data_IF_374669398117
#
_entry.id   IF_374669398117
#
_cell.length_a   1.000
_cell.length_b   1.000
_cell.length_c   1.000
_cell.angle_alpha   90.00
_cell.angle_beta   90.00
_cell.angle_gamma   90.00
#
_symmetry.space_group_name_H-M   'P 1'
#
loop_
_entity.id
_entity.type
_entity.pdbx_description
1 polymer ?
#
# COMPACT_ATOMS: atom_id res chain seq x y z
N UNK A 1 1.90 -23.61 16.95
CA UNK A 1 0.07 -22.96 16.12
C UNK A 1 1.31 -22.19 15.31
N UNK A 2 0.86 -21.56 14.05
CA UNK A 2 1.70 -20.61 12.98
C UNK A 2 0.62 -20.09 12.44
N UNK A 3 -0.15 -19.10 13.21
CA UNK A 3 -1.66 -18.55 12.80
C UNK A 3 -1.20 -17.61 11.54
N UNK A 4 -1.28 -17.80 10.33
CA UNK A 4 -1.47 -16.48 9.42
C UNK A 4 -2.25 -15.13 9.56
N UNK A 5 -1.21 -14.48 10.24
CA UNK A 5 -2.12 -12.85 10.68
C UNK A 5 -1.98 -11.81 10.04
N UNK A 6 -2.07 -12.19 8.73
CA UNK A 6 -2.17 -11.17 7.52
C UNK A 6 -4.14 -11.61 7.12
N UNK A 7 -4.48 -12.70 7.57
CA UNK A 7 -5.70 -13.18 7.83
C UNK A 7 -6.55 -12.75 8.64
N UNK A 8 -6.26 -12.23 9.78
CA UNK A 8 -7.19 -11.90 10.54
C UNK A 8 -7.98 -10.34 9.99
N UNK A 9 -9.49 -10.47 10.24
CA UNK A 9 -9.89 -9.45 9.27
C UNK A 9 -9.99 -8.03 9.87
N UNK A 10 -9.29 -6.54 9.42
CA UNK A 10 -9.76 -5.44 10.24
C UNK A 10 -10.95 -4.78 10.69
N UNK A 11 -11.48 -5.26 9.60
CA UNK A 11 -13.08 -4.45 9.83
C UNK A 11 -14.10 -5.50 10.59
N UNK A 12 -14.14 -6.38 10.97
CA UNK A 12 -14.87 -7.02 11.73
C UNK A 12 -14.96 -7.29 13.36
N UNK A 13 -16.17 -7.14 13.76
CA UNK A 13 -15.95 -7.48 15.72
C UNK A 13 -15.02 -8.33 15.97
N UNK A 14 -15.28 -9.40 15.07
CA UNK A 14 -14.32 -10.87 15.54
C UNK A 14 -12.78 -10.88 15.12
N UNK A 15 -12.63 -10.03 14.25
CA UNK A 15 -11.25 -9.42 14.06
C UNK A 15 -10.66 -8.82 14.96
N UNK A 16 -11.69 -7.29 15.14
CA UNK A 16 -11.48 -6.46 16.42
C UNK A 16 -10.94 -7.14 17.70
N UNK A 17 -11.85 -8.24 18.02
CA UNK A 17 -11.34 -9.20 19.44
C UNK A 17 -10.20 -9.94 19.45
N UNK A 18 -9.76 -10.30 18.31
CA UNK A 18 -8.76 -11.33 17.71
C UNK A 18 -7.43 -10.26 18.26
N UNK A 19 -7.49 -8.61 17.59
CA UNK A 19 -6.47 -7.92 17.78
C UNK A 19 -6.39 -7.67 19.32
N UNK A 20 -7.14 -7.18 20.19
CA UNK A 20 -7.61 -6.69 21.29
C UNK A 20 -6.28 -8.03 22.01
N UNK A 21 -6.62 -8.90 21.77
CA UNK A 21 -6.35 -10.08 22.65
C UNK A 21 -4.47 -9.91 22.84
N UNK A 22 -4.20 -9.39 21.63
CA UNK A 22 -2.76 -9.00 21.85
C UNK A 22 -2.03 -7.94 22.35
N UNK A 23 -2.11 -8.23 23.69
CA UNK A 23 -1.62 -6.67 24.85
C UNK A 23 -0.62 -7.28 25.19
N UNK A 24 0.27 -5.73 25.23
CA UNK A 24 1.46 -5.33 26.23
C UNK A 24 1.99 -5.71 27.47
N UNK A 25 2.65 -6.32 27.72
CA UNK A 25 3.47 -6.89 29.23
C UNK A 25 3.32 -5.61 30.01
N UNK A 26 3.07 -6.42 31.41
CA UNK A 26 2.83 -4.86 32.70
C UNK A 26 4.20 -4.44 32.35
N UNK A 27 4.26 -2.76 32.40
CA UNK A 27 5.22 -1.71 32.07
C UNK A 27 5.46 -1.62 30.75
N UNK A 28 4.63 -1.99 29.86
CA UNK A 28 4.79 -2.25 28.18
C UNK A 28 3.74 -1.21 27.64
N UNK A 29 4.25 -1.30 26.90
CA UNK A 29 2.92 -0.48 25.54
C UNK A 29 3.46 -1.12 23.77
N UNK A 30 1.93 -1.59 23.04
CA UNK A 30 2.17 -1.74 22.06
C UNK A 30 2.30 -0.20 21.25
N UNK A 31 2.82 -0.55 20.36
CA UNK A 31 3.37 0.77 19.23
C UNK A 31 2.95 -0.17 17.85
N UNK A 32 1.70 0.41 17.08
CA UNK A 32 1.74 0.12 15.47
C UNK A 32 2.15 1.23 14.93
N UNK A 33 3.01 1.21 13.45
CA UNK A 33 3.45 2.33 12.99
C UNK A 33 3.24 1.48 11.45
N UNK A 34 2.22 1.94 10.38
CA UNK A 34 1.67 1.84 9.34
C UNK A 34 2.43 2.50 7.97
N UNK A 35 2.26 2.36 7.22
CA UNK A 35 3.00 3.42 5.82
C UNK A 35 1.18 3.28 5.14
N UNK A 36 1.24 5.06 5.57
CA UNK A 36 0.02 5.56 4.74
C UNK A 36 -0.65 5.03 3.49
N UNK A 37 -0.55 3.67 2.55
CA UNK A 37 -1.26 4.27 1.18
C UNK A 37 -0.34 3.68 0.18
N UNK A 38 1.47 3.25 0.93
CA UNK A 38 2.44 3.36 0.44
C UNK A 38 2.73 2.67 -1.10
N UNK A 39 1.71 1.58 -1.51
CA UNK A 39 1.56 1.01 -2.60
C UNK A 39 1.24 2.24 -3.92
N UNK A 40 0.34 3.28 -3.45
CA UNK A 40 -0.06 3.93 -3.90
C UNK A 40 0.86 5.37 -4.93
N UNK A 41 1.46 5.17 -3.15
CA UNK A 41 3.10 6.06 -3.32
C UNK A 41 3.94 5.83 -4.21
N UNK A 42 4.06 4.07 -3.88
CA UNK A 42 5.04 3.75 -4.99
C UNK A 42 4.80 3.71 -6.36
N UNK A 43 3.44 3.64 -6.99
CA UNK A 43 2.78 3.37 -8.21
C UNK A 43 3.07 5.17 -8.62
N UNK A 44 2.46 6.34 -7.67
CA UNK A 44 2.79 7.52 -8.58
C UNK A 44 4.19 7.75 -8.73
N UNK A 45 4.96 7.08 -7.83
CA UNK A 45 6.70 7.22 -8.14
C UNK A 45 7.37 6.72 -9.40
N UNK A 46 6.90 5.34 -9.59
CA UNK A 46 7.30 4.48 -10.47
C UNK A 46 6.61 4.43 -12.11
N UNK A 47 5.64 5.06 -11.86
CA UNK A 47 4.54 6.06 -13.06
C UNK A 47 5.16 7.40 -13.78
N UNK A 48 6.20 7.48 -12.66
CA UNK A 48 5.93 9.24 -12.75
C UNK A 48 4.80 10.00 -13.11
N UNK A 49 3.49 9.63 -12.35
CA UNK A 49 2.10 9.77 -13.12
C UNK A 49 2.60 11.48 -11.60
N UNK A 50 2.25 12.67 -12.59
CA UNK A 50 2.55 13.80 -12.19
C UNK A 50 1.29 14.64 -10.90
N UNK A 51 0.67 13.99 -11.90
CA UNK A 51 -1.11 14.27 -10.74
C UNK A 51 -1.53 13.65 -9.70
N UNK A 52 -0.29 12.38 -9.68
CA UNK A 52 -0.82 11.58 -8.39
C UNK A 52 0.46 12.16 -7.53
N UNK A 53 1.40 12.30 -7.93
CA UNK A 53 2.59 13.26 -7.44
C UNK A 53 2.37 14.06 -6.33
N UNK A 54 1.63 14.92 -7.24
CA UNK A 54 1.10 16.44 -6.73
C UNK A 54 0.10 16.42 -5.58
N UNK A 55 -0.74 15.56 -5.86
CA UNK A 55 -1.91 14.99 -4.47
C UNK A 55 -1.74 14.46 -3.41
N UNK A 56 -0.53 13.97 -3.14
CA UNK A 56 0.36 13.41 -2.16
C UNK A 56 1.26 14.24 -1.78
N UNK A 57 2.27 15.02 -2.27
CA UNK A 57 2.74 16.68 -1.79
C UNK A 57 2.53 17.44 -1.08
N UNK A 58 0.67 17.68 -1.60
CA UNK A 58 0.20 18.57 -0.96
C UNK A 58 -0.74 18.01 -0.33
N UNK A 59 -0.93 17.08 0.35
CA UNK A 59 -1.60 16.09 1.37
C UNK A 59 -2.81 16.21 1.55
N UNK A 60 -2.97 15.67 -0.21
CA UNK A 60 -4.52 15.79 -0.09
C UNK A 60 -4.97 14.21 -0.10
N UNK A 61 -6.02 13.92 0.04
CA UNK A 61 -6.39 12.47 -0.12
C UNK A 61 -6.25 12.18 -1.25
N UNK A 62 -5.47 10.91 -1.68
CA UNK A 62 -5.51 10.52 -3.16
C UNK A 62 -7.11 9.86 -3.84
N UNK A 63 -7.85 9.70 -2.89
CA UNK A 63 -9.14 8.64 -3.24
C UNK A 63 -10.33 9.73 -3.44
N UNK A 64 -10.09 11.31 -2.80
CA UNK A 64 -10.94 12.32 -2.85
C UNK A 64 -10.38 12.75 -4.38
N UNK A 65 -8.96 13.40 -3.83
CA UNK A 65 -8.78 13.78 -5.16
C UNK A 65 -9.09 12.91 -7.02
N UNK A 66 -8.92 12.13 -6.74
CA UNK A 66 -9.28 10.94 -7.89
C UNK A 66 -10.48 10.93 -8.02
N UNK A 67 -11.78 11.08 -6.93
CA UNK A 67 -13.14 11.28 -6.98
C UNK A 67 -13.65 12.23 -7.47
N UNK A 68 -12.73 13.95 -7.31
CA UNK A 68 -13.16 15.06 -8.08
C UNK A 68 -12.77 15.10 -9.36
N UNK A 69 -11.37 14.51 -9.75
CA UNK A 69 -11.48 14.43 -11.20
C UNK A 69 -12.12 13.05 -11.72
N UNK A 70 -12.93 12.16 -11.51
CA UNK A 70 -13.45 10.99 -12.01
C UNK A 70 -14.98 11.31 -12.29
N UNK A 71 -15.63 12.51 -11.03
CA UNK A 71 -17.18 12.63 -10.96
C UNK A 71 -17.14 14.12 -11.53
N UNK A 72 -15.97 15.04 -11.74
CA UNK A 72 -16.19 16.36 -11.95
C UNK A 72 -16.71 17.29 -10.74
N UNK A 73 -16.26 17.22 -9.21
CA UNK A 73 -17.02 18.07 -8.71
C UNK A 73 -15.51 18.57 -7.61
N UNK A 74 -16.00 19.78 -7.47
CA UNK A 74 -14.94 20.00 -6.25
C UNK A 74 -14.15 19.08 -5.19
N UNK A 75 -13.18 19.26 -4.96
CA UNK A 75 -12.58 18.49 -3.70
C UNK A 75 -13.31 18.15 -2.15
N UNK A 76 -14.03 19.43 -2.09
CA UNK A 76 -14.60 19.87 -0.94
C UNK A 76 -15.98 19.22 -0.88
N UNK A 77 -16.66 19.01 -2.00
CA UNK A 77 -17.97 18.59 -2.48
C UNK A 77 -17.95 16.95 -2.71
N UNK A 78 -16.55 16.01 -2.73
CA UNK A 78 -16.54 15.17 -2.83
C UNK A 78 -17.57 13.98 -1.61
N UNK A 79 -18.32 13.46 -2.05
CA UNK A 79 -19.30 12.50 -1.35
C UNK A 79 -18.55 10.77 -0.67
N UNK A 80 -18.72 10.57 0.56
CA UNK A 80 -18.14 9.45 0.93
C UNK A 80 -18.45 8.29 0.31
N UNK A 81 -19.96 8.11 -0.70
CA UNK A 81 -19.78 7.61 -1.45
C UNK A 81 -19.47 7.69 -3.03
N UNK A 82 -18.79 8.79 -3.24
CA UNK A 82 -17.92 8.61 -4.29
C UNK A 82 -15.98 8.56 -4.24
N UNK A 83 -15.73 8.95 -2.70
CA UNK A 83 -14.34 8.53 -2.24
C UNK A 83 -14.07 7.03 -2.17
N UNK A 84 -15.03 6.26 -2.11
CA UNK A 84 -15.17 4.88 -1.75
C UNK A 84 -15.43 4.40 -3.04
N UNK A 85 -15.78 4.65 -4.10
CA UNK A 85 -15.73 4.09 -5.57
C UNK A 85 -14.66 4.50 -5.79
N UNK A 86 -13.96 5.81 -6.25
CA UNK A 86 -12.66 6.14 -6.10
C UNK A 86 -11.83 5.40 -5.68
N UNK A 87 -11.36 4.90 -4.77
CA UNK A 87 -10.59 3.60 -3.87
C UNK A 87 -10.69 2.52 -4.38
N UNK A 88 -12.10 2.21 -5.31
CA UNK A 88 -11.93 1.01 -5.46
C UNK A 88 -11.52 1.18 -6.82
N UNK A 89 -11.42 2.12 -7.63
CA UNK A 89 -10.99 1.72 -9.04
C UNK A 89 -9.56 2.28 -8.20
N UNK A 90 -8.89 3.09 -8.12
CA UNK A 90 -7.50 3.15 -7.81
C UNK A 90 -7.22 1.71 -7.30
N UNK A 91 -7.13 0.93 -6.23
CA UNK A 91 -6.85 -0.67 -6.14
C UNK A 91 -7.15 -1.31 -7.44
N UNK A 92 -8.46 -1.13 -7.88
CA UNK A 92 -9.01 -2.51 -8.66
C UNK A 92 -7.83 -2.02 -10.15
N UNK A 93 -7.96 -0.73 -10.85
CA UNK A 93 -6.72 -0.63 -11.89
C UNK A 93 -5.71 -1.20 -11.15
N UNK A 94 -4.92 -0.65 -10.23
CA UNK A 94 -3.71 -0.95 -9.99
C UNK A 94 -3.58 -2.07 -10.51
N UNK A 95 -4.43 -3.33 -9.34
CA UNK A 95 -4.69 -4.84 -9.86
C UNK A 95 -4.44 -5.20 -11.11
N UNK A 96 -4.90 -4.65 -11.76
CA UNK A 96 -4.87 -5.00 -13.45
C UNK A 96 -6.76 -5.30 -13.70
N UNK A 97 -7.50 -4.66 -12.80
CA UNK A 97 -9.07 -5.28 -12.90
C UNK A 97 -9.53 -4.30 -14.13
N UNK A 98 -10.35 -5.48 -14.65
CA UNK A 98 -11.32 -4.97 -15.77
C UNK A 98 -12.66 -4.45 -15.28
N UNK A 99 -13.25 -3.75 -16.69
CA UNK A 99 -14.52 -3.18 -16.22
C UNK A 99 -15.81 -4.06 -15.88
N UNK A 100 -15.67 -5.19 -15.99
CA UNK A 100 -16.34 -6.54 -15.04
C UNK A 100 -16.12 -6.73 -14.09
N UNK A 101 -15.11 -6.89 -13.60
CA UNK A 101 -14.73 -7.31 -11.55
C UNK A 101 -15.08 -5.26 -11.56
N UNK A 102 -14.41 -4.42 -11.62
CA UNK A 102 -14.72 -3.12 -11.06
C UNK A 102 -16.24 -3.34 -11.29
N UNK A 103 -17.06 -3.28 -11.81
CA UNK A 103 -18.55 -3.18 -11.70
C UNK A 103 -19.48 -3.86 -10.30
N UNK A 104 -18.75 -5.76 -10.17
CA UNK A 104 -18.75 -6.24 -9.59
C UNK A 104 -18.48 -5.59 -7.89
N UNK A 105 -17.38 -5.03 -7.99
CA UNK A 105 -17.01 -4.23 -7.02
C UNK A 105 -17.53 -2.72 -6.26
N UNK A 106 -18.43 -2.20 -7.46
CA UNK A 106 -18.75 -1.11 -7.16
C UNK A 106 -20.34 -0.81 -7.05
N UNK A 107 -20.58 -1.67 -7.65
CA UNK A 107 -22.55 -2.11 -7.87
C UNK A 107 -22.98 -1.38 -9.01
N UNK A 108 -21.66 -0.50 -9.67
CA UNK A 108 -22.14 -0.06 -11.25
C UNK A 108 -22.28 -0.99 -12.23
N UNK A 109 -23.49 -0.16 -13.41
CA UNK A 109 -23.34 -1.18 -14.33
C UNK A 109 -22.14 -1.45 -15.24
N UNK A 110 -21.80 -2.62 -16.37
CA UNK A 110 -20.60 -2.61 -17.04
C UNK A 110 -20.36 -1.13 -17.71
N UNK A 111 -20.85 -0.55 -18.38
CA UNK A 111 -20.82 0.91 -19.27
C UNK A 111 -19.98 1.67 -18.42
N UNK A 112 -20.94 1.88 -17.25
CA UNK A 112 -20.26 3.18 -16.16
C UNK A 112 -18.76 2.72 -15.71
N UNK A 113 -18.98 1.11 -15.34
CA UNK A 113 -17.11 0.68 -14.94
C UNK A 113 -16.07 1.21 -16.29
N UNK A 114 -16.43 0.62 -17.27
CA UNK A 114 -15.93 1.23 -18.35
C UNK A 114 -15.53 2.37 -18.59
N UNK A 115 -16.49 3.46 -18.56
CA UNK A 115 -16.48 4.96 -18.63
C UNK A 115 -15.48 5.61 -17.72
N UNK A 116 -15.81 4.62 -16.26
CA UNK A 116 -14.84 5.25 -15.31
C UNK A 116 -13.32 4.58 -15.37
N UNK A 117 -12.95 3.39 -15.41
CA UNK A 117 -11.69 3.07 -15.96
C UNK A 117 -10.34 4.00 -17.53
N UNK A 118 -12.09 4.65 -17.89
CA UNK A 118 -11.65 5.36 -19.64
C UNK A 118 -11.05 6.37 -18.68
N UNK A 119 -11.69 6.85 -18.07
CA UNK A 119 -12.30 8.71 -17.06
C UNK A 119 -10.75 8.68 -16.35
N UNK A 120 -10.20 7.06 -15.72
CA UNK A 120 -9.22 7.57 -14.90
C UNK A 120 -7.84 7.06 -15.42
N UNK A 121 -7.44 6.94 -16.90
CA UNK A 121 -6.52 6.89 -17.46
C UNK A 121 -6.56 8.11 -18.38
N UNK A 122 -7.97 8.50 -18.54
CA UNK A 122 -7.33 10.26 -18.91
C UNK A 122 -6.73 11.06 -17.90
N UNK A 123 -7.16 10.98 -16.72
CA UNK A 123 -6.84 11.68 -15.19
C UNK A 123 -5.63 11.15 -15.29
N UNK A 124 -4.61 9.46 -15.37
CA UNK A 124 -3.74 9.55 -14.87
C UNK A 124 -3.28 8.31 -16.22
N UNK A 125 -2.29 9.12 -17.35
CA UNK A 125 -1.98 9.46 -18.75
C UNK A 125 -0.86 8.25 -18.34
N UNK A 126 0.34 8.89 -17.69
CA UNK A 126 1.48 8.54 -17.50
C UNK A 126 1.36 6.75 -17.44
N UNK A 127 0.77 6.74 -15.75
CA UNK A 127 0.47 5.18 -15.00
C UNK A 127 -0.38 4.39 -16.25
N UNK A 128 -1.13 5.04 -17.09
CA UNK A 128 -1.72 4.09 -18.54
C UNK A 128 -0.05 3.31 -19.03
N UNK A 129 0.84 4.62 -19.69
CA UNK A 129 1.48 4.43 -20.89
C UNK A 129 2.45 3.25 -19.98
N UNK A 130 2.81 3.41 -18.54
CA UNK A 130 3.66 2.78 -17.42
C UNK A 130 3.34 1.30 -18.08
N UNK A 131 1.91 1.15 -17.14
CA UNK A 131 1.25 -0.26 -17.11
C UNK A 131 1.62 -0.88 -18.65
N UNK A 132 1.64 -0.61 -19.62
CA UNK A 132 1.72 -0.94 -20.87
C UNK A 132 2.68 -1.12 -21.38
N UNK A 133 3.81 -0.50 -21.22
CA UNK A 133 5.25 -0.32 -21.12
C UNK A 133 5.88 -2.04 -19.98
N UNK A 134 5.63 -1.93 -19.11
CA UNK A 134 5.66 -3.13 -18.25
C UNK A 134 5.39 -3.99 -18.67
N UNK A 135 3.90 -4.24 -19.12
CA UNK A 135 3.78 -5.98 -19.51
C UNK A 135 4.69 -6.09 -21.13
N UNK A 136 5.19 -5.18 -22.03
CA UNK A 136 5.23 -5.12 -22.95
C UNK A 136 7.11 -5.79 -22.69
N UNK A 137 7.61 -5.03 -21.61
CA UNK A 137 9.03 -4.84 -21.24
C UNK A 137 8.98 -7.02 -20.57
N UNK A 138 7.66 -7.07 -19.95
CA UNK A 138 8.04 -8.10 -19.45
C UNK A 138 7.81 -9.53 -20.42
N UNK A 139 7.00 -9.29 -21.47
CA UNK A 139 6.42 -10.34 -22.57
C UNK A 139 8.43 -10.21 -23.11
N UNK A 140 8.83 -9.07 -23.31
CA UNK A 140 10.55 -9.26 -24.10
C UNK A 140 11.57 -10.25 -23.25
N UNK A 141 11.57 -9.85 -21.63
CA UNK A 141 12.62 -10.18 -20.74
C UNK A 141 12.37 -11.35 -20.22
N UNK A 142 10.63 -11.66 -19.92
CA UNK A 142 10.19 -12.79 -19.10
C UNK A 142 10.36 -12.49 -17.59
N UNK A 143 10.69 -11.37 -17.00
CA UNK A 143 10.85 -10.83 -15.72
C UNK A 143 10.19 -9.42 -15.37
N UNK A 144 9.80 -9.09 -14.39
CA UNK A 144 9.75 -7.64 -14.05
C UNK A 144 10.64 -7.33 -12.68
N UNK A 145 10.60 -6.19 -12.89
CA UNK A 145 11.81 -6.00 -11.48
C UNK A 145 11.46 -4.65 -10.19
N UNK A 146 11.76 -4.55 -9.07
CA UNK A 146 11.06 -3.98 -7.99
C UNK A 146 12.25 -2.51 -8.49
N UNK A 147 11.76 -1.37 -7.75
CA UNK A 147 12.63 -0.49 -7.97
C UNK A 147 14.43 -0.54 -7.33
N UNK A 148 14.40 -1.31 -6.33
CA UNK A 148 15.80 -2.08 -5.92
C UNK A 148 16.14 -2.98 -6.87
N UNK A 149 15.80 -3.85 -8.25
CA UNK A 149 16.10 -4.05 -9.22
C UNK A 149 15.74 -5.92 -8.32
N UNK A 150 15.06 -6.02 -7.13
CA UNK A 150 14.68 -7.32 -6.94
C UNK A 150 13.71 -8.36 -8.19
N UNK A 151 13.97 -9.19 -8.90
CA UNK A 151 13.68 -9.74 -10.07
C UNK A 151 12.24 -10.79 -10.04
N UNK A 152 11.07 -10.61 -10.41
CA UNK A 152 9.96 -11.78 -10.52
C UNK A 152 9.81 -12.22 -11.64
N UNK A 153 10.41 -13.42 -12.12
CA UNK A 153 9.89 -14.07 -13.38
C UNK A 153 8.66 -14.84 -13.25
N UNK A 154 8.14 -14.39 -15.03
CA UNK A 154 7.05 -14.48 -15.20
C UNK A 154 6.73 -15.34 -16.32
N UNK A 155 7.14 -17.19 -15.81
CA UNK A 155 7.17 -18.15 -17.22
C UNK A 155 6.08 -17.75 -18.15
N UNK A 156 4.56 -17.71 -17.52
CA UNK A 156 3.74 -17.57 -18.21
C UNK A 156 3.25 -16.40 -19.06
N UNK A 157 4.47 -15.31 -19.12
CA UNK A 157 4.09 -13.75 -19.88
C UNK A 157 3.82 -14.02 -21.23
N UNK A 158 4.18 -15.18 -21.74
CA UNK A 158 3.97 -15.20 -23.16
C UNK A 158 3.66 -16.44 -23.76
N UNK A 159 2.14 -17.06 -22.98
CA UNK A 159 1.58 -18.05 -22.50
C UNK A 159 0.79 -17.91 -23.51
N UNK A 160 0.36 -18.82 -24.56
CA UNK A 160 -0.71 -19.02 -25.67
C UNK A 160 -2.13 -18.85 -24.92
N UNK A 161 -1.95 -19.45 -24.07
CA UNK A 161 -3.81 -19.92 -23.81
C UNK A 161 -3.67 -18.33 -22.83
N UNK A 162 -4.95 -17.55 -23.40
CA UNK A 162 -5.39 -16.14 -23.16
C UNK A 162 -5.38 -15.73 -21.39
N UNK A 163 -6.05 -17.07 -20.44
CA UNK A 163 -6.63 -16.49 -19.59
C UNK A 163 -5.14 -16.42 -18.71
N UNK A 164 -4.27 -17.41 -19.24
CA UNK A 164 -3.13 -17.81 -18.14
C UNK A 164 -1.91 -16.58 -18.40
N UNK A 165 -1.85 -16.05 -19.81
CA UNK A 165 -1.38 -14.99 -20.03
C UNK A 165 -1.94 -13.95 -19.20
N UNK A 166 -3.41 -13.48 -19.10
CA UNK A 166 -3.80 -12.13 -18.91
C UNK A 166 -3.32 -12.12 -17.42
N UNK A 167 -3.37 -13.43 -16.43
CA UNK A 167 -2.99 -13.56 -15.13
C UNK A 167 -1.30 -13.17 -14.99
N UNK A 168 -0.87 -13.77 -15.79
CA UNK A 168 0.54 -13.12 -15.68
C UNK A 168 1.11 -11.75 -16.08
N UNK A 169 0.22 -10.95 -17.16
CA UNK A 169 0.36 -9.59 -17.19
C UNK A 169 -0.18 -8.78 -16.24
N UNK A 170 -1.18 -8.84 -15.53
CA UNK A 170 -1.71 -8.33 -14.18
C UNK A 170 -0.47 -8.44 -13.35
N UNK A 171 -0.12 -9.79 -13.03
CA UNK A 171 0.92 -9.84 -11.86
C UNK A 171 2.59 -9.05 -12.67
N UNK A 172 2.55 -8.83 -14.26
CA UNK A 172 3.53 -8.15 -14.24
C UNK A 172 3.59 -5.98 -13.71
N UNK A 173 2.63 -6.01 -13.88
CA UNK A 173 2.39 -4.90 -12.89
C UNK A 173 1.88 -4.93 -11.83
N UNK A 174 1.80 -5.50 -11.15
CA UNK A 174 1.91 -5.54 -9.36
C UNK A 174 2.84 -5.77 -9.22
N UNK A 175 3.58 -6.91 -9.81
CA UNK A 175 4.99 -7.03 -8.33
C UNK A 175 6.05 -6.48 -8.27
N UNK A 176 6.03 -5.44 -9.69
CA UNK A 176 6.92 -3.96 -8.93
C UNK A 176 6.52 -3.05 -8.17
N UNK A 177 5.51 -3.20 -7.85
CA UNK A 177 4.85 -2.23 -6.60
C UNK A 177 4.43 -2.58 -5.81
N UNK A 178 3.93 -3.52 -5.44
CA UNK A 178 3.61 -4.88 -4.12
C UNK A 178 5.35 -5.30 -3.50
N UNK A 179 6.19 -5.24 -4.51
CA UNK A 179 7.61 -6.03 -4.90
C UNK A 179 8.54 -4.25 -3.94
N UNK A 180 8.13 -3.52 -4.12
CA UNK A 180 8.69 -2.34 -4.15
C UNK A 180 8.63 -2.29 -2.61
N UNK A 181 7.19 -2.10 -2.36
CA UNK A 181 6.30 -1.59 -0.82
C UNK A 181 7.62 -3.01 0.00
N UNK A 182 7.30 -4.04 -0.21
CA UNK A 182 8.08 -5.15 0.50
C UNK A 182 9.72 -4.61 0.70
N UNK A 183 10.64 -4.02 -0.08
CA UNK A 183 11.60 -4.06 -0.18
C UNK A 183 12.04 -2.70 1.15
N UNK A 184 10.88 -1.45 0.59
CA UNK A 184 10.98 -0.18 1.45
C UNK A 184 10.75 -1.01 3.46
N UNK A 185 10.05 -1.86 3.38
CA UNK A 185 9.65 -2.01 4.31
C UNK A 185 10.77 -2.92 5.32
N UNK A 186 11.21 -3.90 4.65
CA UNK A 186 12.72 -4.52 5.30
C UNK A 186 13.93 -3.53 5.24
N UNK A 187 14.04 -2.58 4.29
CA UNK A 187 15.32 -1.44 4.72
C UNK A 187 15.38 -1.01 6.23
N UNK A 188 13.26 0.00 6.31
CA UNK A 188 12.63 0.43 7.89
C UNK A 188 12.80 -0.90 8.64
N UNK A 189 13.05 -1.57 8.43
CA UNK A 189 13.62 -2.81 9.47
C UNK A 189 14.53 -2.77 10.02
N UNK A 190 15.41 -2.98 9.16
CA UNK A 190 16.99 -3.31 9.66
C UNK A 190 16.99 -2.00 9.98
N UNK A 191 16.98 -0.89 9.41
CA UNK A 191 17.50 0.35 10.32
C UNK A 191 17.24 0.65 11.55
N UNK A 192 15.71 0.62 12.24
CA UNK A 192 14.98 0.38 13.21
C UNK A 192 15.82 -0.31 13.92
N UNK A 193 15.92 -1.98 13.73
CA UNK A 193 16.40 -2.67 14.78
C UNK A 193 18.20 -2.21 14.90
N UNK A 194 18.91 -2.06 14.27
CA UNK A 194 20.18 -1.17 13.93
C UNK A 194 20.08 0.17 15.67
N UNK A 195 19.13 1.15 15.27
CA UNK A 195 18.87 1.98 16.20
C UNK A 195 18.41 1.97 17.49
N UNK A 196 17.35 0.58 16.86
CA UNK A 196 17.33 0.17 18.79
C UNK A 196 18.62 -0.20 19.23
N UNK A 197 19.33 -0.93 19.09
CA UNK A 197 20.55 -1.51 19.40
C UNK A 197 21.52 -0.23 20.13
N UNK A 198 22.01 0.36 18.80
CA UNK A 198 22.98 1.75 19.05
C UNK A 198 21.96 2.84 20.12
N UNK A 199 21.04 2.43 20.15
CA UNK A 199 20.76 3.50 21.76
C UNK A 199 19.95 2.92 22.90
N UNK A 200 20.91 1.61 22.75
CA UNK A 200 20.20 0.76 23.83
C UNK A 200 19.49 0.05 24.42
N UNK A 201 17.24 0.72 23.57
CA UNK A 201 16.55 0.48 23.77
C UNK A 201 16.08 -0.60 23.87
N UNK A 202 15.12 -1.04 24.94
CA UNK A 202 14.55 -2.64 25.45
C UNK A 202 13.46 -2.88 24.56
N UNK A 203 13.33 -1.44 23.95
CA UNK A 203 11.52 -1.96 22.66
C UNK A 203 12.26 -3.00 21.93
N UNK A 204 10.89 -3.79 21.23
CA UNK A 204 11.47 -5.10 20.05
C UNK A 204 10.11 -4.91 19.21
N UNK A 205 10.73 -5.10 17.94
CA UNK A 205 9.74 -5.18 17.13
C UNK A 205 9.04 -6.60 17.16
N UNK A 206 7.94 -6.81 16.77
CA UNK A 206 7.17 -8.49 17.47
C UNK A 206 6.65 -8.77 16.36
N UNK A 207 6.07 -8.01 15.30
CA UNK A 207 5.16 -8.47 14.27
C UNK A 207 5.33 -7.30 12.73
N UNK A 208 5.55 -8.34 11.64
CA UNK A 208 5.55 -7.75 10.56
C UNK A 208 3.76 -7.87 9.82
N UNK A 209 3.18 -7.00 9.28
CA UNK A 209 1.60 -7.60 8.61
C UNK A 209 1.40 -6.08 8.24
N UNK A 210 1.12 -7.09 6.72
CA UNK A 210 0.88 -5.92 5.29
C UNK A 210 1.92 -4.56 5.11
N UNK A 211 1.51 -3.27 5.71
CA UNK A 211 2.20 -2.62 5.84
C UNK A 211 2.90 -2.08 6.41
N UNK A 212 2.28 -2.16 8.17
CA UNK A 212 2.34 -2.66 9.48
C UNK A 212 3.66 -3.04 9.93
N UNK A 213 4.21 -2.33 10.97
CA UNK A 213 5.56 -2.72 11.79
C UNK A 213 4.81 -2.56 13.15
N UNK A 214 4.52 -4.26 14.43
CA UNK A 214 4.17 -3.70 15.48
C UNK A 214 5.49 -4.15 16.44
N UNK A 215 5.89 -3.01 17.66
CA UNK A 215 6.19 -3.14 18.50
C UNK A 215 6.06 -3.09 19.77
N UNK A 216 6.48 -3.81 20.76
CA UNK A 216 6.30 -3.84 22.08
C UNK A 216 7.49 -3.01 22.90
N UNK A 217 7.35 -1.89 23.55
CA UNK A 217 8.26 -0.49 24.11
C UNK A 217 7.69 -0.47 25.95
N UNK A 218 9.10 -0.25 26.39
CA UNK A 218 8.59 0.44 27.87
C UNK A 218 8.16 1.37 28.11
N UNK A 219 7.30 1.67 28.55
CA UNK A 219 6.55 3.11 29.02
C UNK A 219 7.20 4.05 29.49
N UNK A 220 8.35 4.14 29.74
CA UNK A 220 9.35 5.24 29.61
C UNK A 220 10.31 5.72 27.75
N UNK A 221 9.94 4.18 26.91
CA UNK A 221 11.19 4.59 26.38
C UNK A 221 9.86 4.68 24.96
N UNK A 222 8.35 4.88 24.97
CA UNK A 222 7.36 5.08 23.70
C UNK A 222 7.64 6.29 22.55
N UNK A 223 7.67 7.07 23.53
CA UNK A 223 7.92 8.19 23.11
C UNK A 223 9.06 8.48 21.73
N UNK A 224 10.36 7.86 22.67
CA UNK A 224 11.88 7.93 21.95
C UNK A 224 11.44 6.74 20.88
N UNK A 225 11.04 5.88 20.97
CA UNK A 225 11.06 4.86 19.69
C UNK A 225 9.60 5.00 19.21
N UNK A 226 8.77 5.79 19.25
CA UNK A 226 7.61 6.35 18.15
C UNK A 226 8.46 7.16 17.00
N UNK A 227 9.18 8.04 17.62
CA UNK A 227 9.83 9.16 16.71
C UNK A 227 10.91 8.43 15.86
N UNK A 228 11.65 7.50 16.32
CA UNK A 228 12.72 6.62 15.94
C UNK A 228 12.31 5.76 14.89
N UNK A 229 11.19 5.17 15.05
CA UNK A 229 10.44 4.34 14.30
C UNK A 229 9.86 4.71 12.86
N UNK A 230 8.75 5.73 13.39
CA UNK A 230 8.41 6.73 12.72
C UNK A 230 9.81 7.51 11.37
N UNK A 231 10.53 7.94 11.74
CA UNK A 231 11.33 8.46 10.95
C UNK A 231 12.10 7.50 10.27
N UNK A 232 13.14 6.27 10.66
CA UNK A 232 13.03 5.39 10.20
C UNK A 232 12.34 4.45 8.82
N UNK A 233 11.14 4.41 9.02
CA UNK A 233 10.37 4.12 8.58
C UNK A 233 10.29 4.93 7.43
N UNK A 234 9.71 6.57 7.93
CA UNK A 234 9.41 7.27 6.51
C UNK A 234 10.37 7.98 5.49
N UNK A 235 12.16 7.88 5.99
CA UNK A 235 12.94 7.93 5.39
C UNK A 235 13.94 6.37 4.93
N UNK A 236 13.58 5.54 4.53
CA UNK A 236 13.77 4.23 4.89
C UNK A 236 14.39 4.21 3.04
N UNK A 237 13.25 5.05 2.41
CA UNK A 237 13.94 4.88 1.12
C UNK A 237 13.48 6.38 0.07
N UNK A 238 14.10 6.51 -0.48
CA UNK A 238 14.19 8.80 -0.91
C UNK A 238 13.27 8.46 -2.44
N UNK A 239 11.83 9.00 -2.19
CA UNK A 239 11.02 9.15 -3.16
C UNK A 239 10.95 10.52 -3.46
N UNK A 240 10.07 10.94 -4.55
CA UNK A 240 9.67 12.61 -5.10
C UNK A 240 8.63 12.60 -3.98
N UNK A 241 8.16 11.32 -3.79
CA UNK A 241 6.64 11.45 -3.43
C UNK A 241 6.79 10.95 -1.90
N UNK A 242 6.47 11.84 -0.33
CA UNK A 242 6.85 11.37 0.45
C UNK A 242 5.85 10.31 0.99
N UNK A 243 7.12 9.27 1.77
CA UNK A 243 6.32 8.04 2.28
C UNK A 243 6.06 8.61 3.92
N UNK A 244 4.69 8.02 4.03
CA UNK A 244 3.77 8.86 5.32
C UNK A 244 3.96 7.47 6.45
N UNK A 245 4.33 7.96 7.88
CA UNK A 245 3.33 6.66 8.64
C UNK A 245 2.78 7.26 9.59
N UNK A 246 1.51 6.20 9.76
CA UNK A 246 0.82 6.37 10.78
C UNK A 246 1.24 5.92 12.06
N UNK A 247 1.58 6.44 13.14
CA UNK A 247 2.15 5.49 14.75
C UNK A 247 0.62 5.36 15.49
N UNK A 248 0.31 4.82 16.29
CA UNK A 248 -1.10 4.56 17.00
C UNK A 248 -0.14 3.78 18.17
N UNK A 249 -0.30 3.99 19.71
CA UNK A 249 0.02 3.08 20.70
C UNK A 249 -0.69 3.03 21.52
N UNK A 250 -1.09 1.79 22.23
CA UNK A 250 -2.07 1.14 23.38
C UNK A 250 -1.83 0.14 23.83
N UNK A 251 -2.56 -0.09 25.11
CA UNK A 251 -2.16 -1.08 25.90
C UNK A 251 -2.80 -3.12 25.22
N UNK A 252 -3.43 -3.01 24.11
CA UNK A 252 -3.22 -3.96 23.09
C UNK A 252 -2.68 -3.64 21.46
N UNK A 253 -3.14 -4.36 20.54
CA UNK A 253 -2.71 -4.01 19.22
C UNK A 253 -4.21 -3.35 18.44
N UNK A 254 -5.04 -3.43 19.23
CA UNK A 254 -6.38 -3.14 18.72
C UNK A 254 -6.53 -1.70 19.13
N UNK A 255 -6.12 -1.20 20.48
CA UNK A 255 -6.00 0.15 20.36
C UNK A 255 -4.75 1.24 20.03
N UNK A 256 -3.74 0.29 19.66
CA UNK A 256 -2.63 1.07 19.14
C UNK A 256 -3.01 1.09 17.35
N UNK A 257 -3.86 0.28 16.77
CA UNK A 257 -4.62 0.27 14.94
C UNK A 257 -5.17 1.13 15.18
#
# INVERSE_FOLDING_TARGET
>A
MNPNLQNIPIRTKRGQQIRGAFKANVGNKIISADYSQIELRLIAEISNEEHMIQAFQNGEDIHASTASKLFHVPLNEVTKTQRSQAKTVNFGIIYGQGAFGLADQTGLSRTEAKQMIENYFATYPKLKEWMAEQVKRARELGYVETILKRKRHLKDINSANFVVRGLAERIAVNAPVQGSAADVIKIAMINIDKKLAEKNLKTKMLLQVHDELVFEAPTEEVEIAKELIKTEMESAFSTKVPLLVEVGVGDNWLEAH
#
